data_IF_529634358234
#
_entry.id   IF_529634358234
#
_cell.length_a   1.000
_cell.length_b   1.000
_cell.length_c   1.000
_cell.angle_alpha   90.00
_cell.angle_beta   90.00
_cell.angle_gamma   90.00
#
_symmetry.space_group_name_H-M   'P 1'
#
loop_
_entity.id
_entity.type
_entity.pdbx_description
1 polymer ?
#
# COMPACT_ATOMS: atom_id res chain seq x y z
N UNK A 1 20.37 5.39 -43.21
CA UNK A 1 20.14 5.72 -41.88
C UNK A 1 20.58 7.55 -41.29
N UNK A 2 20.87 8.11 -42.48
CA UNK A 2 20.82 9.80 -41.48
C UNK A 2 20.29 10.31 -42.87
N UNK A 3 19.84 9.62 -43.80
CA UNK A 3 18.88 10.49 -44.59
C UNK A 3 17.57 10.41 -44.26
N UNK A 4 16.51 9.50 -43.70
CA UNK A 4 15.14 9.17 -43.33
C UNK A 4 15.23 9.90 -42.05
N UNK A 5 15.98 10.43 -40.65
CA UNK A 5 16.07 11.17 -39.88
C UNK A 5 15.67 12.65 -40.12
N UNK A 6 16.62 13.06 -41.36
CA UNK A 6 16.49 14.07 -41.94
C UNK A 6 15.29 14.83 -42.58
N UNK A 7 14.82 13.73 -42.96
CA UNK A 7 13.13 13.73 -43.72
C UNK A 7 12.35 13.76 -42.69
N UNK A 8 12.09 13.42 -41.97
CA UNK A 8 11.40 13.30 -40.41
C UNK A 8 11.56 14.65 -40.07
N UNK A 9 12.69 15.46 -39.56
CA UNK A 9 12.99 16.28 -39.00
C UNK A 9 12.28 17.63 -39.33
N UNK A 10 12.16 17.42 -40.73
CA UNK A 10 11.92 18.58 -41.61
C UNK A 10 10.34 18.23 -42.12
N UNK A 11 9.85 17.74 -42.10
CA UNK A 11 8.84 17.30 -41.97
C UNK A 11 7.33 18.16 -40.36
N UNK A 12 8.44 17.56 -39.23
CA UNK A 12 7.72 18.01 -38.02
C UNK A 12 8.03 19.42 -37.39
N UNK A 13 9.09 20.07 -38.63
CA UNK A 13 9.11 21.76 -38.28
C UNK A 13 8.24 21.95 -39.39
N UNK A 14 7.88 21.78 -40.12
CA UNK A 14 6.81 22.39 -41.03
C UNK A 14 5.34 22.28 -40.39
N UNK A 15 5.60 21.27 -39.76
CA UNK A 15 4.13 21.03 -38.74
C UNK A 15 4.21 21.76 -37.74
N UNK A 16 4.97 21.87 -36.85
CA UNK A 16 4.90 22.43 -35.95
C UNK A 16 5.03 23.74 -36.23
N UNK A 17 5.65 24.46 -37.39
CA UNK A 17 5.17 25.68 -37.62
C UNK A 17 3.93 26.16 -38.47
N UNK A 18 2.87 25.08 -39.07
CA UNK A 18 1.91 25.50 -39.21
C UNK A 18 0.50 25.35 -38.44
N UNK A 19 0.90 24.30 -37.31
CA UNK A 19 0.05 24.17 -36.38
C UNK A 19 -0.08 25.35 -34.75
N UNK A 20 -1.10 25.70 -34.54
CA UNK A 20 -1.52 27.23 -33.36
C UNK A 20 -1.14 28.09 -34.33
N UNK A 21 -1.60 28.36 -36.04
CA UNK A 21 -1.40 29.64 -36.56
C UNK A 21 -2.28 30.69 -36.22
N UNK A 22 -3.70 30.46 -35.60
CA UNK A 22 -4.51 31.01 -34.96
C UNK A 22 -4.13 30.90 -33.60
N UNK A 23 -5.00 31.50 -32.66
CA UNK A 23 -4.78 31.42 -31.52
C UNK A 23 -5.75 30.26 -30.96
N UNK A 24 -5.44 29.24 -30.90
CA UNK A 24 -6.43 28.31 -30.47
C UNK A 24 -6.45 27.70 -28.96
N UNK A 25 -5.86 28.65 -28.13
CA UNK A 25 -5.80 28.74 -26.78
C UNK A 25 -6.47 29.83 -26.63
N UNK A 26 -6.70 30.87 -26.96
CA UNK A 26 -7.96 31.23 -26.79
C UNK A 26 -9.83 31.23 -26.77
N UNK A 27 -9.82 30.48 -28.08
CA UNK A 27 -10.56 30.38 -29.16
C UNK A 27 -11.30 29.36 -29.24
N UNK A 28 -12.82 28.77 -28.56
CA UNK A 28 -12.88 27.68 -28.77
C UNK A 28 -13.94 27.71 -30.11
N UNK A 29 -14.30 26.33 -30.96
CA UNK A 29 -14.66 25.92 -32.23
C UNK A 29 -15.89 26.88 -32.25
N UNK A 30 -16.72 27.49 -30.84
CA UNK A 30 -17.95 28.31 -31.24
C UNK A 30 -17.19 29.67 -31.47
N UNK A 31 -16.39 29.76 -31.18
CA UNK A 31 -16.00 31.80 -31.37
C UNK A 31 -14.52 32.07 -32.41
N UNK A 32 -14.49 30.26 -33.32
CA UNK A 32 -12.98 30.39 -33.66
C UNK A 32 -13.65 31.56 -35.43
N UNK A 33 -12.67 32.28 -35.59
CA UNK A 33 -12.68 33.25 -36.41
C UNK A 33 -12.14 32.44 -37.87
N UNK A 34 -10.88 31.24 -37.52
CA UNK A 34 -10.38 31.50 -38.57
C UNK A 34 -10.20 30.04 -38.32
N UNK A 35 -10.32 29.04 -39.58
CA UNK A 35 -9.96 27.67 -39.21
C UNK A 35 -8.72 26.93 -40.21
N UNK A 36 -7.53 26.69 -39.48
CA UNK A 36 -6.25 25.90 -40.93
C UNK A 36 -6.46 24.55 -41.09
N UNK A 37 -6.58 24.26 -42.33
CA UNK A 37 -6.42 22.71 -42.52
C UNK A 37 -5.23 22.44 -43.81
N UNK A 38 -4.55 21.63 -43.48
CA UNK A 38 -3.48 21.54 -44.38
C UNK A 38 -3.81 19.79 -44.99
N UNK A 39 -4.67 20.21 -46.44
CA UNK A 39 -4.83 18.46 -47.13
C UNK A 39 -3.96 18.14 -47.84
N UNK A 40 -3.09 16.68 -47.55
CA UNK A 40 -2.36 16.01 -48.20
C UNK A 40 -3.36 14.81 -48.81
N UNK A 41 -2.91 14.90 -50.16
CA UNK A 41 -3.88 13.70 -51.11
C UNK A 41 -2.84 13.30 -51.72
N UNK A 42 -2.54 11.58 -51.54
CA UNK A 42 -2.18 11.14 -52.21
C UNK A 42 -2.70 9.94 -52.19
N UNK A 43 -2.36 8.28 -52.83
CA UNK A 43 -3.24 7.23 -53.52
C UNK A 43 -3.58 6.31 -52.40
N UNK A 44 -3.29 6.52 -51.28
CA UNK A 44 -4.27 6.23 -49.53
C UNK A 44 -5.67 7.30 -49.44
N UNK A 45 -5.58 8.58 -49.93
CA UNK A 45 -6.58 9.33 -49.63
C UNK A 45 -6.24 10.73 -49.03
N UNK A 46 -6.97 11.59 -49.17
CA UNK A 46 -7.48 12.60 -48.59
C UNK A 46 -7.24 12.82 -46.73
N UNK A 47 -6.25 13.08 -46.23
CA UNK A 47 -6.00 13.46 -44.65
C UNK A 47 -5.23 15.10 -44.65
N UNK A 48 -5.89 15.12 -43.57
CA UNK A 48 -5.70 16.73 -42.79
C UNK A 48 -3.82 16.21 -41.86
N UNK A 49 -3.13 17.20 -42.82
CA UNK A 49 -1.77 16.75 -42.08
C UNK A 49 -1.40 17.52 -40.59
N UNK A 50 -2.29 18.51 -40.22
CA UNK A 50 -2.63 19.50 -39.04
C UNK A 50 -3.55 19.19 -38.22
N UNK A 51 -4.62 18.45 -39.03
CA UNK A 51 -5.88 18.40 -37.99
C UNK A 51 -5.85 17.30 -37.20
N UNK A 52 -5.17 15.98 -37.62
CA UNK A 52 -4.98 15.17 -36.68
C UNK A 52 -3.84 15.19 -35.47
N UNK A 53 -4.40 15.09 -33.87
CA UNK A 53 -3.78 15.35 -33.02
C UNK A 53 -3.57 16.53 -32.64
N UNK A 54 -4.58 17.13 -32.16
CA UNK A 54 -4.98 18.35 -31.15
C UNK A 54 -3.59 19.21 -30.54
N UNK A 55 -3.64 20.23 -31.15
CA UNK A 55 -3.22 21.14 -30.02
C UNK A 55 -3.62 21.56 -28.89
N UNK A 56 -3.08 22.37 -27.98
CA UNK A 56 -3.89 23.04 -27.17
C UNK A 56 -5.12 23.49 -26.80
N UNK A 57 -5.86 23.49 -26.35
CA UNK A 57 -6.98 24.37 -26.39
C UNK A 57 -7.04 24.95 -25.17
N UNK A 58 -8.28 25.79 -24.65
CA UNK A 58 -8.96 26.31 -23.45
C UNK A 58 -9.15 25.70 -22.06
N UNK A 59 -9.52 24.40 -22.81
CA UNK A 59 -9.60 23.48 -21.47
C UNK A 59 -8.35 22.72 -20.56
N UNK A 60 -7.23 22.77 -21.51
CA UNK A 60 -6.12 22.53 -21.41
C UNK A 60 -5.39 23.45 -19.96
N UNK A 61 -5.82 24.73 -20.19
CA UNK A 61 -5.26 25.26 -18.61
C UNK A 61 -5.98 25.13 -17.79
N UNK A 62 -7.17 24.04 -17.50
CA UNK A 62 -7.59 23.72 -16.29
C UNK A 62 -7.24 22.89 -15.67
N UNK A 63 -6.23 21.75 -16.83
CA UNK A 63 -5.96 20.43 -15.79
C UNK A 63 -4.25 20.49 -15.83
N UNK A 64 -3.78 21.69 -16.33
CA UNK A 64 -2.51 21.79 -15.73
C UNK A 64 -2.29 22.08 -14.26
N UNK A 65 -0.60 21.57 -13.93
CA UNK A 65 -0.49 21.55 -12.50
C UNK A 65 -0.42 22.93 -11.88
N UNK A 66 0.10 23.92 -12.89
CA UNK A 66 -0.19 25.47 -12.68
C UNK A 66 -0.18 26.09 -13.52
N UNK A 67 -0.89 27.56 -13.37
CA UNK A 67 -1.53 28.78 -14.20
C UNK A 67 -1.08 29.76 -13.72
N UNK A 68 -0.81 30.27 -14.72
CA UNK A 68 -0.32 31.72 -14.79
C UNK A 68 -1.21 32.49 -15.30
N UNK A 69 -2.38 33.73 -15.16
CA UNK A 69 -3.24 34.57 -16.30
C UNK A 69 -3.01 35.53 -15.98
N UNK A 70 -2.78 36.65 -16.54
CA UNK A 70 -2.92 37.90 -16.30
C UNK A 70 -2.10 38.75 -17.67
N UNK A 71 -1.96 40.34 -17.29
CA UNK A 71 -1.85 41.21 -18.29
C UNK A 71 -0.93 41.73 -17.56
N UNK A 72 0.49 42.62 -18.97
CA UNK A 72 1.05 43.30 -18.19
C UNK A 72 0.86 45.18 -18.58
N UNK A 73 1.44 46.02 -18.04
CA UNK A 73 0.31 47.07 -18.09
C UNK A 73 1.34 48.09 -18.98
N UNK A 74 1.07 48.92 -18.84
CA UNK A 74 2.03 50.04 -20.14
C UNK A 74 3.40 50.27 -19.02
N UNK A 75 3.39 50.26 -18.01
CA UNK A 75 4.89 50.47 -17.08
C UNK A 75 5.67 48.75 -16.98
N UNK A 76 4.97 47.61 -17.66
CA UNK A 76 5.68 46.68 -17.64
C UNK A 76 5.35 45.81 -16.18
N UNK A 77 4.67 46.34 -15.14
CA UNK A 77 3.54 45.58 -14.33
C UNK A 77 3.25 44.79 -14.56
N UNK A 78 3.21 43.09 -14.05
CA UNK A 78 2.38 41.88 -14.30
C UNK A 78 1.07 42.48 -12.89
N UNK A 79 -0.31 42.28 -13.36
CA UNK A 79 -0.76 41.82 -12.61
C UNK A 79 -1.70 40.37 -12.91
N UNK A 80 -2.46 39.94 -12.24
CA UNK A 80 -3.32 38.57 -12.52
C UNK A 80 -3.23 37.44 -11.57
N UNK A 81 -3.61 36.18 -11.73
CA UNK A 81 -4.12 35.10 -11.09
C UNK A 81 -2.72 33.68 -11.41
N UNK A 82 -2.45 33.29 -10.17
CA UNK A 82 -1.66 32.24 -10.00
C UNK A 82 -2.24 31.01 -9.48
N UNK A 83 -2.39 29.73 -10.36
CA UNK A 83 -2.53 28.63 -9.99
C UNK A 83 -1.31 27.83 -9.44
N UNK A 84 -1.10 27.33 -8.06
CA UNK A 84 -0.18 26.47 -7.91
C UNK A 84 -1.00 25.46 -7.33
N UNK A 85 -1.21 24.57 -8.03
CA UNK A 85 -1.80 23.08 -8.21
C UNK A 85 -3.18 23.55 -7.77
N UNK A 86 -3.39 23.32 -6.51
CA UNK A 86 -4.79 23.78 -5.66
C UNK A 86 -5.10 24.74 -5.24
N UNK A 87 -3.91 25.80 -5.32
CA UNK A 87 -4.00 27.08 -4.06
C UNK A 87 -4.15 28.07 -5.34
N UNK A 88 -5.43 29.19 -4.92
CA UNK A 88 -4.78 30.24 -6.03
C UNK A 88 -4.47 31.58 -5.72
N UNK A 89 -4.37 32.49 -6.21
CA UNK A 89 -3.72 33.47 -5.97
C UNK A 89 -4.19 34.66 -6.70
N UNK A 90 -5.18 34.93 -6.74
CA UNK A 90 -6.23 35.88 -7.29
C UNK A 90 -5.49 37.07 -7.74
N UNK A 91 -4.83 38.14 -7.25
CA UNK A 91 -4.02 39.39 -6.89
C UNK A 91 -2.56 39.38 -6.76
N UNK A 92 -2.14 38.95 -8.01
CA UNK A 92 -0.16 38.43 -7.99
C UNK A 92 0.16 39.68 -8.90
N UNK A 93 0.88 40.73 -8.19
CA UNK A 93 1.40 41.46 -8.60
C UNK A 93 3.06 41.34 -9.20
N UNK A 94 3.72 41.61 -9.96
CA UNK A 94 5.05 41.72 -9.91
C UNK A 94 5.60 43.35 -11.22
N UNK A 95 6.73 44.01 -10.42
CA UNK A 95 6.86 45.05 -11.01
C UNK A 95 8.36 44.65 -11.19
N UNK A 96 8.44 45.07 -12.75
CA UNK A 96 9.93 45.61 -12.98
C UNK A 96 10.91 46.50 -12.36
N UNK A 97 12.15 46.14 -12.41
CA UNK A 97 13.11 47.60 -12.03
C UNK A 97 13.52 48.17 -12.84
N UNK A 98 12.40 49.25 -12.51
CA UNK A 98 12.24 50.86 -13.26
C UNK A 98 11.60 51.60 -12.73
N UNK A 99 11.97 53.05 -12.81
CA UNK A 99 11.31 54.41 -12.85
C UNK A 99 9.77 54.41 -12.96
N UNK A 100 8.68 54.64 -12.03
CA UNK A 100 7.63 54.83 -11.96
C UNK A 100 7.01 55.16 -12.95
N UNK A 101 7.54 56.36 -13.22
CA UNK A 101 7.18 57.47 -14.29
C UNK A 101 7.74 56.79 -15.89
N UNK A 102 8.60 55.61 -16.14
CA UNK A 102 8.90 55.28 -17.78
C UNK A 102 7.92 54.08 -17.99
N UNK A 103 7.71 54.50 -19.07
CA UNK A 103 6.67 53.50 -19.80
C UNK A 103 7.50 52.83 -20.37
N UNK A 104 6.94 51.18 -20.59
CA UNK A 104 7.42 50.21 -20.85
C UNK A 104 7.66 50.15 -22.82
N UNK A 105 8.78 50.24 -23.20
CA UNK A 105 8.83 50.53 -24.77
C UNK A 105 8.76 49.53 -25.48
N UNK A 106 7.63 48.55 -25.15
CA UNK A 106 7.16 47.26 -25.98
C UNK A 106 5.09 47.34 -25.67
N UNK A 107 4.80 47.90 -24.55
CA UNK A 107 3.76 48.52 -24.63
C UNK A 107 2.74 47.28 -23.94
N UNK A 108 1.89 47.40 -23.33
CA UNK A 108 0.98 46.45 -22.75
C UNK A 108 0.86 45.00 -23.13
N UNK A 109 0.32 44.17 -22.87
CA UNK A 109 0.55 42.59 -23.27
C UNK A 109 -0.27 41.58 -22.53
N UNK A 110 -1.22 40.65 -22.87
CA UNK A 110 -1.80 39.07 -21.98
C UNK A 110 -0.87 38.11 -21.97
N UNK A 111 -0.88 37.61 -20.73
CA UNK A 111 0.30 36.62 -20.69
C UNK A 111 -0.87 35.34 -20.44
N UNK A 112 -1.11 33.91 -20.96
CA UNK A 112 -2.07 33.06 -20.25
C UNK A 112 -0.51 31.48 -20.38
N UNK A 113 -0.37 31.03 -19.17
CA UNK A 113 1.07 30.07 -19.21
C UNK A 113 0.51 28.89 -18.76
N UNK A 114 -0.03 27.85 -18.89
CA UNK A 114 0.37 26.47 -18.19
C UNK A 114 1.22 25.87 -18.03
N UNK A 115 1.55 24.88 -16.96
CA UNK A 115 2.61 24.50 -16.47
C UNK A 115 2.43 22.95 -16.04
N UNK A 116 3.18 21.77 -16.77
CA UNK A 116 3.01 20.58 -16.16
C UNK A 116 4.66 20.15 -15.55
N UNK A 117 4.41 19.61 -14.35
CA UNK A 117 4.89 19.91 -13.23
C UNK A 117 5.84 17.71 -13.58
N UNK A 118 7.39 17.85 -13.48
CA UNK A 118 8.00 16.75 -13.82
C UNK A 118 7.43 15.35 -13.74
N UNK A 119 7.73 14.57 -13.68
CA UNK A 119 7.01 12.72 -13.34
C UNK A 119 7.87 12.66 -11.88
N UNK A 120 6.74 12.92 -10.97
CA UNK A 120 7.11 12.47 -9.36
C UNK A 120 6.62 13.87 -8.79
N UNK A 121 6.03 14.77 -9.40
CA UNK A 121 6.29 16.36 -8.72
C UNK A 121 4.84 16.97 -9.11
N UNK A 122 4.09 16.12 -10.24
CA UNK A 122 2.74 16.79 -10.82
C UNK A 122 1.28 16.06 -10.25
N UNK A 123 0.87 17.00 -9.66
CA UNK A 123 -0.54 16.68 -9.11
C UNK A 123 -1.39 15.40 -10.35
N UNK A 124 -1.27 15.55 -11.59
CA UNK A 124 -2.16 14.78 -12.88
C UNK A 124 -2.00 12.99 -12.16
N UNK A 125 -3.21 12.41 -12.62
CA UNK A 125 -2.86 11.17 -12.48
C UNK A 125 -2.17 11.03 -13.84
N UNK A 126 -1.72 9.38 -13.89
CA UNK A 126 -1.26 8.65 -15.02
C UNK A 126 -1.52 9.19 -16.29
N UNK A 127 -3.01 8.98 -16.08
CA UNK A 127 -3.47 8.82 -18.02
C UNK A 127 -3.52 10.34 -18.49
N UNK A 128 -3.67 11.02 -17.77
CA UNK A 128 -3.98 12.89 -17.96
C UNK A 128 -2.67 13.43 -17.88
N UNK A 129 -1.39 12.94 -17.54
CA UNK A 129 -0.11 13.09 -17.54
C UNK A 129 0.45 13.01 -18.53
N UNK A 130 -0.14 11.73 -19.14
CA UNK A 130 0.41 11.03 -20.33
C UNK A 130 -0.02 12.20 -21.70
N UNK A 131 -1.40 12.19 -21.54
CA UNK A 131 -1.72 13.19 -22.44
C UNK A 131 -1.03 14.21 -22.51
N UNK A 132 -0.93 14.94 -21.46
CA UNK A 132 -0.39 16.03 -21.41
C UNK A 132 1.26 16.21 -21.89
N UNK A 133 1.91 15.17 -21.59
CA UNK A 133 3.36 14.28 -21.99
C UNK A 133 3.68 14.48 -23.52
N UNK A 134 2.38 13.97 -24.35
CA UNK A 134 2.73 13.78 -25.78
C UNK A 134 2.45 15.29 -26.33
N UNK A 135 1.69 15.93 -26.01
CA UNK A 135 1.17 17.39 -26.50
C UNK A 135 2.09 18.38 -26.11
N UNK A 136 2.77 18.54 -24.91
CA UNK A 136 4.04 19.08 -24.90
C UNK A 136 5.15 18.27 -26.10
N UNK A 137 5.81 17.28 -25.74
CA UNK A 137 7.01 16.70 -26.41
C UNK A 137 6.66 17.33 -28.07
N UNK A 138 5.02 17.34 -28.64
CA UNK A 138 5.13 18.13 -29.83
C UNK A 138 5.04 19.83 -30.35
N UNK A 139 4.11 20.34 -29.05
CA UNK A 139 3.80 21.80 -28.88
C UNK A 139 3.97 22.35 -27.98
N UNK A 140 4.28 22.29 -27.26
CA UNK A 140 5.02 22.68 -25.89
C UNK A 140 6.10 23.95 -26.12
N UNK A 141 5.78 25.11 -25.58
CA UNK A 141 6.45 26.18 -25.56
C UNK A 141 5.59 27.49 -25.06
N UNK A 142 6.21 28.44 -25.24
CA UNK A 142 5.57 30.11 -25.35
C UNK A 142 5.11 30.48 -26.72
N UNK A 143 4.71 30.77 -27.01
CA UNK A 143 3.66 31.25 -28.20
C UNK A 143 3.43 33.02 -28.42
N UNK A 144 3.58 33.55 -29.23
CA UNK A 144 3.44 34.97 -29.48
C UNK A 144 2.36 34.98 -30.51
N UNK A 145 1.16 35.78 -30.21
CA UNK A 145 0.32 35.91 -31.18
C UNK A 145 -0.02 37.26 -31.26
N UNK A 146 -0.18 38.12 -32.57
CA UNK A 146 -0.25 39.38 -32.89
C UNK A 146 -1.71 39.66 -33.15
N UNK A 147 -2.78 40.40 -33.12
CA UNK A 147 -4.19 40.30 -33.53
C UNK A 147 -4.69 38.91 -33.96
N UNK A 148 -4.46 37.97 -32.77
CA UNK A 148 -4.43 36.51 -32.92
C UNK A 148 -4.08 35.37 -33.76
N UNK A 149 -2.64 35.86 -34.64
CA UNK A 149 -1.70 35.16 -36.01
C UNK A 149 -1.00 35.47 -35.09
N UNK A 150 -0.60 33.62 -34.89
CA UNK A 150 1.03 33.45 -34.30
C UNK A 150 2.23 34.76 -35.31
N UNK A 151 2.81 34.64 -34.37
CA UNK A 151 3.93 35.41 -34.59
C UNK A 151 5.33 34.01 -34.87
N UNK A 152 5.63 33.45 -35.93
CA UNK A 152 7.01 32.69 -35.89
C UNK A 152 8.22 33.15 -35.63
N UNK A 153 9.41 33.20 -34.84
CA UNK A 153 9.20 31.35 -34.15
C UNK A 153 8.66 31.08 -33.08
N UNK A 154 8.32 31.95 -32.44
CA UNK A 154 7.36 31.84 -30.89
C UNK A 154 6.62 30.63 -30.74
N UNK A 155 6.93 29.80 -29.76
CA UNK A 155 6.21 28.75 -29.67
C UNK A 155 7.07 26.96 -30.19
N UNK A 156 8.08 27.64 -31.20
CA UNK A 156 8.78 25.90 -31.47
C UNK A 156 9.81 25.88 -29.82
N UNK A 157 9.62 24.46 -30.01
CA UNK A 157 10.86 24.01 -28.54
C UNK A 157 12.18 24.50 -29.38
N UNK A 158 12.90 24.92 -30.12
CA UNK A 158 13.84 25.10 -31.05
C UNK A 158 14.22 26.77 -30.69
N UNK A 159 12.92 27.72 -30.13
CA UNK A 159 12.85 29.12 -29.83
C UNK A 159 12.77 29.45 -28.50
N UNK A 160 13.89 28.90 -27.52
CA UNK A 160 13.63 29.52 -26.46
C UNK A 160 13.97 30.82 -26.08
N UNK A 161 13.24 32.08 -26.31
CA UNK A 161 13.71 33.03 -26.69
C UNK A 161 14.09 34.05 -25.39
N UNK A 162 13.10 33.18 -24.24
CA UNK A 162 13.52 33.66 -22.91
C UNK A 162 14.19 33.02 -22.07
N UNK A 163 15.30 32.09 -22.84
CA UNK A 163 16.29 31.40 -22.14
C UNK A 163 16.64 30.53 -20.93
N UNK A 164 14.82 29.56 -20.84
CA UNK A 164 14.29 29.05 -19.88
C UNK A 164 16.17 28.06 -19.76
N UNK A 165 15.60 26.95 -20.97
CA UNK A 165 16.45 26.04 -20.44
C UNK A 165 18.37 26.04 -19.96
N UNK A 166 18.50 27.20 -21.18
CA UNK A 166 20.01 27.90 -20.65
C UNK A 166 20.12 28.07 -18.81
N UNK A 167 19.27 28.62 -18.49
CA UNK A 167 19.52 28.71 -16.87
C UNK A 167 19.46 27.84 -16.34
N UNK A 168 18.23 26.71 -16.67
CA UNK A 168 17.37 25.62 -16.14
C UNK A 168 18.85 24.32 -15.68
N UNK A 169 19.75 24.13 -16.79
CA UNK A 169 21.14 23.68 -16.66
C UNK A 169 21.92 23.95 -15.77
N UNK A 170 21.93 25.13 -15.46
CA UNK A 170 22.78 26.20 -14.59
C UNK A 170 22.32 25.65 -13.03
N UNK A 171 21.25 25.88 -12.78
CA UNK A 171 20.71 25.34 -11.69
C UNK A 171 19.32 24.83 -11.49
N UNK A 172 18.70 24.06 -11.33
CA UNK A 172 17.60 23.61 -12.11
C UNK A 172 16.41 23.92 -10.61
N UNK A 173 17.43 23.67 -9.98
CA UNK A 173 16.33 23.66 -8.37
C UNK A 173 15.94 24.79 -7.83
N UNK A 174 17.02 26.25 -8.69
CA UNK A 174 16.82 27.69 -8.70
C UNK A 174 15.88 28.15 -9.73
N UNK A 175 15.88 27.84 -11.08
CA UNK A 175 15.63 28.07 -12.27
C UNK A 175 14.27 27.17 -12.54
N UNK A 176 13.19 27.32 -12.07
CA UNK A 176 12.00 26.45 -11.94
C UNK A 176 11.51 25.65 -13.35
N UNK A 177 11.30 27.08 -14.16
CA UNK A 177 10.40 27.11 -15.40
C UNK A 177 11.55 26.16 -16.59
N UNK A 178 10.95 25.09 -17.54
CA UNK A 178 11.43 24.84 -18.39
C UNK A 178 10.31 24.92 -19.53
N UNK A 179 11.03 25.16 -20.66
CA UNK A 179 9.97 25.52 -21.80
C UNK A 179 9.83 24.86 -22.55
N UNK A 180 10.26 23.23 -21.99
CA UNK A 180 9.25 22.08 -22.56
C UNK A 180 8.18 21.27 -21.30
N UNK A 181 8.14 22.11 -20.46
CA UNK A 181 7.25 21.95 -19.32
C UNK A 181 5.65 22.82 -19.35
N UNK A 182 5.86 23.96 -20.40
CA UNK A 182 5.02 24.74 -20.17
C UNK A 182 4.15 25.09 -21.79
N UNK A 183 3.10 25.41 -21.73
CA UNK A 183 2.17 25.77 -23.07
C UNK A 183 1.54 26.97 -22.62
N UNK A 184 0.90 27.89 -23.72
CA UNK A 184 0.63 29.21 -23.05
C UNK A 184 0.84 30.52 -24.54
N UNK A 185 1.00 31.76 -24.12
CA UNK A 185 1.20 32.46 -25.42
C UNK A 185 0.58 33.58 -24.59
N UNK A 186 1.66 34.46 -25.65
CA UNK A 186 1.83 36.00 -25.32
C UNK A 186 0.65 36.47 -26.16
N UNK A 187 -0.35 37.42 -25.89
CA UNK A 187 -1.25 38.28 -26.96
C UNK A 187 -0.75 39.71 -26.95
N UNK A 188 -0.40 39.95 -28.02
CA UNK A 188 0.11 41.31 -28.71
C UNK A 188 -1.39 41.77 -29.39
N UNK A 189 -1.45 43.33 -29.56
CA UNK A 189 -2.11 43.96 -30.67
C UNK A 189 -1.26 44.46 -30.91
N UNK A 190 -1.62 45.09 -32.38
CA UNK A 190 -0.87 46.32 -33.31
C UNK A 190 -0.89 47.88 -33.14
N UNK A 191 -1.74 47.81 -32.59
CA UNK A 191 -2.57 49.21 -31.68
C UNK A 191 -1.50 49.69 -30.62
N UNK A 192 -1.25 48.48 -29.47
CA UNK A 192 -0.58 48.53 -28.46
C UNK A 192 0.54 48.39 -28.24
N UNK A 193 1.43 47.33 -29.28
CA UNK A 193 2.80 47.26 -29.21
C UNK A 193 3.35 47.73 -30.81
N UNK A 194 3.48 48.71 -30.76
CA UNK A 194 3.74 49.67 -32.47
C UNK A 194 5.27 49.53 -32.34
N UNK A 195 5.82 49.37 -30.96
CA UNK A 195 7.28 49.93 -31.28
C UNK A 195 7.86 48.29 -31.29
N UNK A 196 7.17 47.03 -31.05
CA UNK A 196 7.44 45.65 -31.58
C UNK A 196 7.22 45.83 -32.89
N UNK A 197 8.15 45.72 -33.87
CA UNK A 197 8.39 45.60 -35.07
C UNK A 197 8.70 44.62 -35.84
N UNK A 198 7.40 43.82 -36.10
CA UNK A 198 7.55 42.29 -37.09
C UNK A 198 8.76 42.48 -38.42
N UNK A 199 9.80 41.44 -38.37
CA UNK A 199 10.90 41.40 -39.50
C UNK A 199 9.76 41.21 -41.27
N UNK A 200 10.24 41.08 -41.91
CA UNK A 200 9.64 41.30 -43.36
C UNK A 200 8.99 40.27 -43.88
N UNK A 201 9.75 39.01 -43.07
CA UNK A 201 9.29 37.50 -43.72
C UNK A 201 8.57 37.09 -42.28
N UNK A 202 8.24 37.26 -41.08
CA UNK A 202 6.96 37.21 -40.00
C UNK A 202 8.12 36.19 -39.59
N UNK A 203 9.55 36.64 -39.57
CA UNK A 203 10.44 35.38 -38.92
C UNK A 203 11.07 36.23 -37.53
N UNK A 204 9.43 36.59 -36.73
CA UNK A 204 10.17 37.27 -35.13
C UNK A 204 10.54 38.79 -35.45
N UNK A 205 10.75 39.23 -34.02
CA UNK A 205 10.80 40.86 -34.22
C UNK A 205 12.50 41.30 -34.83
N UNK A 206 12.25 42.77 -34.82
CA UNK A 206 13.45 43.39 -35.00
C UNK A 206 14.17 43.29 -33.93
N UNK A 207 15.60 43.37 -33.80
CA UNK A 207 15.77 43.02 -31.98
C UNK A 207 16.41 44.62 -32.15
N UNK A 208 15.26 45.30 -31.44
CA UNK A 208 15.38 46.66 -31.41
C UNK A 208 15.30 47.25 -29.88
N UNK A 209 15.51 48.19 -29.44
CA UNK A 209 15.28 48.31 -27.69
C UNK A 209 13.87 47.36 -27.60
N UNK A 210 12.53 47.65 -28.10
CA UNK A 210 11.48 47.37 -27.14
C UNK A 210 11.43 45.80 -26.83
N UNK A 211 12.16 44.92 -28.46
CA UNK A 211 12.31 43.81 -28.14
C UNK A 211 12.83 43.67 -27.12
N UNK A 212 13.93 43.92 -27.04
CA UNK A 212 15.60 43.73 -25.49
C UNK A 212 14.35 44.12 -24.59
N UNK A 213 13.93 45.20 -24.00
CA UNK A 213 13.40 45.73 -23.05
C UNK A 213 12.21 44.53 -22.90
N UNK A 214 11.42 43.97 -23.43
CA UNK A 214 10.41 43.10 -23.35
C UNK A 214 10.54 41.79 -23.20
N UNK A 215 11.74 40.94 -23.59
CA UNK A 215 12.29 40.11 -23.25
C UNK A 215 13.04 40.15 -21.65
N UNK A 216 13.50 41.20 -21.52
CA UNK A 216 13.96 41.54 -20.11
C UNK A 216 13.33 41.68 -19.16
N UNK A 217 12.29 42.12 -18.97
CA UNK A 217 11.17 42.54 -18.50
C UNK A 217 10.23 40.72 -17.89
N UNK A 218 10.08 40.07 -19.23
CA UNK A 218 9.62 38.77 -19.29
C UNK A 218 10.44 37.95 -18.06
N UNK A 219 11.84 37.73 -18.48
CA UNK A 219 13.07 37.05 -17.47
C UNK A 219 12.74 37.54 -16.58
N UNK A 220 12.19 38.86 -15.77
CA UNK A 220 12.86 38.80 -14.73
C UNK A 220 11.50 38.53 -13.64
N UNK A 221 10.58 38.71 -14.54
CA UNK A 221 9.12 38.30 -13.80
C UNK A 221 9.31 36.35 -13.82
N UNK A 222 9.63 35.94 -14.62
CA UNK A 222 9.78 34.41 -14.62
C UNK A 222 10.78 34.09 -13.12
N UNK A 223 12.09 34.68 -13.27
CA UNK A 223 12.92 34.50 -11.97
C UNK A 223 12.07 35.02 -10.71
N UNK A 224 11.56 36.21 -10.73
CA UNK A 224 10.71 36.42 -9.75
C UNK A 224 9.70 35.42 -9.05
N UNK A 225 9.08 34.86 -9.99
CA UNK A 225 7.86 33.46 -9.42
C UNK A 225 8.70 32.48 -9.12
N UNK A 226 9.77 32.10 -9.71
CA UNK A 226 10.56 31.32 -9.18
C UNK A 226 10.85 31.20 -7.98
N UNK A 227 11.73 32.33 -7.22
CA UNK A 227 11.79 32.50 -6.29
C UNK A 227 11.05 33.24 -5.18
N UNK A 228 9.88 33.63 -5.88
CA UNK A 228 8.85 33.55 -4.52
C UNK A 228 8.06 32.26 -3.82
N UNK A 229 7.79 31.33 -5.61
CA UNK A 229 7.03 30.51 -5.62
C UNK A 229 7.15 28.88 -5.65
N UNK A 230 8.29 28.59 -7.13
CA UNK A 230 8.07 27.53 -7.36
C UNK A 230 9.76 26.68 -6.82
N UNK A 231 10.74 27.68 -6.71
CA UNK A 231 12.25 27.15 -7.10
C UNK A 231 12.02 26.10 -5.44
N UNK A 232 13.48 25.33 -5.47
CA UNK A 232 13.65 24.62 -4.57
C UNK A 232 13.91 25.56 -2.99
N UNK A 233 13.98 26.70 -2.89
CA UNK A 233 14.32 27.53 -2.08
C UNK A 233 13.46 28.78 -2.08
N UNK A 234 12.19 28.27 -2.42
CA UNK A 234 11.43 29.84 -2.99
C UNK A 234 11.10 30.28 -1.40
N UNK A 235 10.27 31.30 -1.36
CA UNK A 235 10.51 32.57 -0.31
C UNK A 235 8.92 31.44 0.53
N UNK A 236 7.71 31.35 -0.42
CA UNK A 236 6.55 30.88 -0.20
C UNK A 236 6.43 29.43 -0.32
N UNK A 237 6.38 28.33 0.68
CA UNK A 237 6.30 26.93 0.52
C UNK A 237 5.06 26.43 0.21
N UNK A 238 4.36 27.23 -0.65
CA UNK A 238 3.20 26.66 -1.14
C UNK A 238 3.43 25.26 -1.94
N UNK A 239 4.28 25.29 -2.85
CA UNK A 239 4.47 24.02 -3.38
C UNK A 239 5.06 22.83 -2.70
N UNK A 240 5.97 22.87 -2.17
CA UNK A 240 6.73 21.64 -1.40
C UNK A 240 5.83 21.68 -0.60
N UNK A 241 4.91 21.97 0.28
CA UNK A 241 4.22 21.24 1.23
C UNK A 241 3.18 20.53 0.31
N UNK A 242 1.99 21.31 -0.59
CA UNK A 242 1.12 20.29 -1.43
C UNK A 242 1.91 19.21 -1.91
N UNK A 243 3.05 19.25 -2.95
CA UNK A 243 4.02 18.29 -3.17
C UNK A 243 4.05 17.01 -1.94
N UNK A 244 4.18 17.55 -1.00
CA UNK A 244 4.74 16.28 0.01
C UNK A 244 3.12 15.75 0.56
N UNK A 245 2.04 16.74 0.62
CA UNK A 245 0.73 15.82 0.84
C UNK A 245 0.52 14.98 -0.56
N UNK A 246 0.53 15.25 -1.62
CA UNK A 246 0.12 14.68 -3.22
C UNK A 246 1.21 13.26 -3.17
N UNK A 247 2.21 13.17 -2.16
CA UNK A 247 3.43 12.05 -2.26
C UNK A 247 2.86 10.77 -1.21
N UNK A 248 2.47 11.37 0.02
CA UNK A 248 2.01 10.94 1.16
C UNK A 248 0.34 10.13 0.62
N UNK A 249 -0.98 10.80 -0.15
CA UNK A 249 -1.61 10.15 -0.44
C UNK A 249 -1.17 9.21 -1.53
N UNK A 250 -0.20 9.59 -2.59
CA UNK A 250 -0.26 8.42 -3.52
C UNK A 250 0.46 7.40 -2.81
N UNK A 251 1.43 7.06 -1.75
CA UNK A 251 1.72 6.33 -1.27
C UNK A 251 1.11 5.24 -0.58
N UNK A 252 0.17 6.22 -0.18
CA UNK A 252 -1.22 5.24 1.03
C UNK A 252 -2.04 4.49 0.16
N UNK A 253 -2.31 5.04 -1.29
CA UNK A 253 -3.02 4.55 -2.24
C UNK A 253 -2.57 3.17 -2.80
N UNK A 254 -0.96 3.31 -3.12
CA UNK A 254 -0.23 2.26 -3.61
C UNK A 254 -0.29 1.28 -2.73
N UNK A 255 0.36 1.57 -1.46
CA UNK A 255 0.31 0.47 -0.53
C UNK A 255 -1.39 -0.23 -0.14
N UNK A 256 -2.15 0.50 -0.40
CA UNK A 256 -3.56 -0.11 0.04
C UNK A 256 -4.00 -0.89 -1.45
N UNK A 257 -3.93 -0.70 -2.41
CA UNK A 257 -4.11 -1.70 -3.73
C UNK A 257 -3.23 -2.74 -3.75
N UNK A 258 -1.95 -2.93 -3.10
CA UNK A 258 -1.04 -4.08 -2.60
C UNK A 258 -1.50 -4.76 -1.67
N UNK A 259 -2.04 -4.37 -0.47
CA UNK A 259 -2.20 -5.56 0.09
C UNK A 259 -3.84 -5.70 -0.18
N UNK A 260 -4.82 -5.33 -1.06
CA UNK A 260 -5.81 -5.62 -1.84
C UNK A 260 -5.45 -6.73 -2.81
N UNK A 261 -4.38 -6.56 -3.63
CA UNK A 261 -4.17 -7.49 -4.72
C UNK A 261 -3.23 -8.90 -3.68
N UNK A 262 -2.80 -8.55 -2.71
CA UNK A 262 -2.40 -9.60 -2.01
C UNK A 262 -3.54 -10.40 -1.72
N UNK A 263 -4.31 -9.57 -0.74
CA UNK A 263 -5.72 -10.15 -0.23
C UNK A 263 -6.62 -11.20 -1.14
N UNK A 264 -6.97 -10.68 -2.65
CA UNK A 264 -7.42 -11.06 -3.47
C UNK A 264 -6.43 -12.43 -3.92
N UNK A 265 -5.12 -12.55 -3.98
CA UNK A 265 -4.10 -13.57 -4.36
C UNK A 265 -4.80 -14.58 -3.25
N UNK A 266 -4.50 -14.38 -2.13
CA UNK A 266 -4.64 -15.57 -0.92
C UNK A 266 -5.83 -15.98 -0.84
N UNK A 267 -6.81 -15.04 -1.49
CA UNK A 267 -8.56 -15.57 -1.55
C UNK A 267 -8.46 -16.65 -2.70
N UNK A 268 -8.23 -16.51 -3.87
CA UNK A 268 -8.02 -17.61 -4.62
C UNK A 268 -7.47 -18.71 -4.42
N UNK A 269 -6.54 -18.52 -3.71
CA UNK A 269 -5.18 -19.83 -3.09
C UNK A 269 -5.89 -20.80 -2.41
N UNK A 270 -6.36 -20.15 -1.34
CA UNK A 270 -7.89 -20.49 -0.35
C UNK A 270 -8.75 -20.94 -1.32
N UNK A 271 -9.73 -20.53 -2.17
CA UNK A 271 -10.44 -20.98 -2.66
C UNK A 271 -10.59 -22.34 -3.60
N UNK A 272 -9.10 -22.28 -3.46
CA UNK A 272 -8.72 -23.61 -4.56
C UNK A 272 -8.20 -24.83 -4.02
N UNK A 273 -7.37 -24.25 -3.08
CA UNK A 273 -6.86 -25.55 -1.52
C UNK A 273 -8.34 -26.35 -0.91
N UNK A 274 -8.81 -25.27 -0.08
CA UNK A 274 -9.78 -26.09 0.68
C UNK A 274 -10.77 -26.76 0.40
N UNK A 275 -11.51 -26.85 -0.95
CA UNK A 275 -12.30 -28.46 -0.94
C UNK A 275 -11.43 -29.73 -0.84
N UNK A 276 -10.14 -29.81 -1.25
CA UNK A 276 -9.01 -30.63 -1.63
C UNK A 276 -8.63 -31.23 0.17
N UNK A 277 -8.43 -30.24 0.70
CA UNK A 277 -7.94 -30.34 2.19
C UNK A 277 -9.46 -30.47 3.37
N UNK A 278 -10.58 -30.04 2.86
CA UNK A 278 -11.75 -30.76 3.82
C UNK A 278 -12.16 -31.97 3.28
N UNK A 279 -11.94 -32.08 1.86
CA UNK A 279 -11.86 -33.92 1.34
C UNK A 279 -10.66 -35.41 2.00
N UNK A 280 -9.73 -34.63 2.45
CA UNK A 280 -8.92 -35.48 2.84
C UNK A 280 -9.06 -35.06 4.71
N UNK A 281 -9.33 -34.72 4.99
CA UNK A 281 -9.80 -34.33 6.54
C UNK A 281 -11.03 -34.58 6.42
N UNK A 282 -11.93 -34.69 6.42
CA UNK A 282 -13.36 -35.67 6.12
C UNK A 282 -12.70 -37.46 5.89
N UNK A 283 -11.97 -37.26 5.06
CA UNK A 283 -11.76 -38.97 4.93
C UNK A 283 -10.71 -39.88 5.82
N UNK A 284 -9.74 -38.61 6.65
CA UNK A 284 -8.98 -39.25 7.59
C UNK A 284 -9.65 -39.17 8.46
N UNK A 285 -10.63 -38.36 9.30
CA UNK A 285 -11.74 -38.21 10.39
C UNK A 285 -12.45 -39.05 10.24
N UNK A 286 -13.37 -39.78 9.31
CA UNK A 286 -14.41 -40.80 8.74
C UNK A 286 -13.73 -42.21 9.68
N UNK A 287 -12.20 -42.51 9.12
CA UNK A 287 -12.01 -43.63 9.51
C UNK A 287 -11.29 -43.58 11.08
N UNK A 288 -10.53 -42.50 11.63
CA UNK A 288 -10.26 -42.81 12.64
C UNK A 288 -11.23 -42.83 13.77
N UNK A 289 -13.00 -42.06 13.55
CA UNK A 289 -13.57 -42.39 13.92
C UNK A 289 -14.53 -43.92 14.19
N UNK A 290 -14.08 -43.99 12.97
CA UNK A 290 -14.64 -46.25 12.50
C UNK A 290 -13.54 -46.72 13.45
N UNK A 291 -12.38 -46.24 13.67
CA UNK A 291 -11.55 -47.04 14.31
C UNK A 291 -11.96 -47.42 15.82
N UNK A 292 -12.29 -45.61 16.40
CA UNK A 292 -12.31 -45.71 17.91
C UNK A 292 -13.87 -46.39 18.43
N UNK A 293 -14.87 -46.08 16.96
CA UNK A 293 -15.94 -46.84 17.22
C UNK A 293 -15.67 -48.35 17.37
N UNK A 294 -15.50 -48.67 16.92
CA UNK A 294 -14.55 -50.69 16.79
C UNK A 294 -14.24 -50.57 17.93
N UNK A 295 -12.56 -49.91 18.74
CA UNK A 295 -12.16 -50.31 19.84
C UNK A 295 -13.21 -50.09 20.87
N UNK A 296 -14.17 -49.21 20.95
CA UNK A 296 -15.55 -48.47 21.71
C UNK A 296 -16.06 -50.54 21.99
N UNK A 297 -16.25 -51.55 21.10
CA UNK A 297 -16.68 -52.39 21.46
C UNK A 297 -15.76 -53.76 21.65
N UNK A 298 -14.59 -53.51 21.44
CA UNK A 298 -13.83 -54.68 21.85
C UNK A 298 -14.06 -54.88 23.41
N UNK A 299 -13.65 -56.29 23.99
CA UNK A 299 -13.57 -56.25 25.38
C UNK A 299 -12.57 -56.70 25.97
N UNK A 300 -11.57 -56.63 25.23
CA UNK A 300 -10.43 -56.53 25.80
C UNK A 300 -8.89 -55.25 25.25
N UNK A 301 -9.99 -54.13 25.52
CA UNK A 301 -9.75 -52.74 25.10
C UNK A 301 -7.75 -52.30 25.60
N UNK A 302 -7.16 -51.91 24.85
CA UNK A 302 -5.85 -51.29 25.63
C UNK A 302 -6.44 -49.74 25.26
N UNK A 303 -7.06 -49.12 26.65
CA UNK A 303 -7.10 -47.89 26.77
C UNK A 303 -6.03 -46.70 26.62
N UNK A 304 -4.60 -46.85 26.09
CA UNK A 304 -3.59 -46.08 25.84
C UNK A 304 -4.34 -46.16 24.23
N UNK A 305 -4.52 -46.98 23.51
CA UNK A 305 -5.02 -46.57 22.18
C UNK A 305 -6.12 -45.78 21.82
N UNK A 306 -7.11 -46.05 22.38
CA UNK A 306 -8.38 -44.44 23.01
C UNK A 306 -7.90 -43.13 23.18
N UNK A 307 -7.46 -42.99 24.03
CA UNK A 307 -6.57 -42.18 24.55
C UNK A 307 -5.55 -41.20 23.22
N UNK A 308 -4.94 -41.97 22.39
CA UNK A 308 -4.14 -41.84 21.48
C UNK A 308 -4.99 -41.17 20.29
N UNK A 309 -6.43 -42.44 19.79
CA UNK A 309 -7.11 -41.67 18.44
C UNK A 309 -7.49 -40.93 19.09
N UNK A 310 -8.22 -40.64 20.29
CA UNK A 310 -8.65 -39.04 20.40
C UNK A 310 -8.11 -38.06 20.45
N UNK A 311 -6.71 -38.17 20.81
CA UNK A 311 -5.53 -37.03 20.53
C UNK A 311 -5.42 -36.58 18.85
N UNK A 312 -5.63 -37.61 18.16
CA UNK A 312 -6.00 -37.55 16.51
C UNK A 312 -6.78 -36.83 16.17
N UNK A 313 -8.25 -37.29 16.33
CA UNK A 313 -9.26 -37.09 16.18
C UNK A 313 -9.54 -35.07 16.96
N UNK A 314 -8.99 -35.05 18.09
CA UNK A 314 -9.09 -33.34 18.97
C UNK A 314 -8.14 -32.87 17.34
N UNK A 315 -7.09 -33.04 17.01
CA UNK A 315 -6.13 -32.47 16.45
C UNK A 315 -6.86 -31.88 14.86
N UNK A 316 -7.45 -33.13 14.26
CA UNK A 316 -8.19 -32.78 12.81
C UNK A 316 -9.03 -32.09 12.69
N UNK A 317 -9.74 -31.95 14.37
CA UNK A 317 -11.03 -30.68 14.57
C UNK A 317 -10.60 -29.95 14.40
N UNK A 318 -9.15 -29.12 15.19
CA UNK A 318 -8.93 -28.33 15.20
C UNK A 318 -7.93 -27.68 13.76
N UNK A 319 -7.66 -28.70 12.95
CA UNK A 319 -7.08 -28.35 11.70
C UNK A 319 -8.18 -27.76 10.97
N UNK A 320 -9.68 -28.83 11.14
CA UNK A 320 -10.67 -28.18 10.42
C UNK A 320 -11.12 -26.83 10.77
N UNK A 321 -11.47 -26.35 12.18
CA UNK A 321 -12.02 -25.37 12.46
C UNK A 321 -10.88 -24.13 12.18
N UNK A 322 -9.84 -24.30 11.57
CA UNK A 322 -9.12 -23.45 11.43
C UNK A 322 -9.43 -22.90 9.19
N UNK A 323 -10.14 -23.92 8.98
CA UNK A 323 -10.25 -23.34 7.51
C UNK A 323 -11.85 -22.83 7.48
N UNK A 324 -12.21 -22.42 8.38
CA UNK A 324 -13.58 -21.63 8.33
C UNK A 324 -13.71 -20.26 7.49
N UNK A 325 -14.96 -20.63 6.44
CA UNK A 325 -14.80 -19.69 5.08
C UNK A 325 -15.26 -18.36 5.84
N UNK A 326 -14.16 -17.09 5.23
CA UNK A 326 -14.39 -15.50 5.80
C UNK A 326 -14.42 -15.04 4.67
N UNK A 327 -15.05 -13.92 4.95
CA UNK A 327 -15.12 -13.04 3.85
C UNK A 327 -13.97 -11.82 3.75
N UNK A 328 -13.83 -11.90 2.25
CA UNK A 328 -12.61 -10.90 2.05
C UNK A 328 -13.08 -9.26 2.66
N UNK A 329 -12.05 -8.65 3.29
CA UNK A 329 -12.25 -7.09 3.53
C UNK A 329 -12.18 -5.86 2.89
N UNK A 330 -10.83 -6.36 2.07
CA UNK A 330 -10.75 -4.63 1.29
C UNK A 330 -11.02 -5.16 -0.61
N UNK A 331 -11.43 -6.06 -0.67
CA UNK A 331 -12.31 -6.11 -2.03
C UNK A 331 -13.60 -6.86 -2.17
N UNK A 332 -14.55 -6.50 -3.37
CA UNK A 332 -15.89 -7.07 -3.22
C UNK A 332 -15.33 -8.18 -4.31
N UNK A 333 -16.23 -9.51 -4.12
CA UNK A 333 -15.81 -10.60 -4.69
C UNK A 333 -16.74 -10.47 -5.86
N UNK A 334 -15.61 -10.97 -6.97
CA UNK A 334 -16.43 -10.95 -8.61
C UNK A 334 -17.58 -12.39 -8.55
N UNK A 335 -18.32 -12.48 -9.81
CA UNK A 335 -19.61 -13.44 -10.04
C UNK A 335 -19.01 -15.14 -9.59
N UNK A 336 -18.15 -14.87 -10.19
CA UNK A 336 -16.84 -16.19 -10.23
C UNK A 336 -16.67 -16.94 -8.62
N UNK A 337 -15.84 -15.92 -8.07
CA UNK A 337 -15.13 -15.91 -6.72
C UNK A 337 -16.53 -15.93 -5.88
N UNK A 338 -17.22 -15.54 -5.67
CA UNK A 338 -18.58 -15.78 -4.99
C UNK A 338 -19.21 -16.98 -5.28
N UNK A 339 -19.39 -17.62 -6.12
CA UNK A 339 -19.60 -19.19 -6.80
C UNK A 339 -19.01 -19.97 -6.21
N UNK A 340 -17.62 -19.83 -6.21
CA UNK A 340 -16.53 -20.90 -5.44
C UNK A 340 -16.74 -20.40 -4.26
N UNK A 341 -16.78 -19.64 -3.40
CA UNK A 341 -16.98 -19.16 -2.16
C UNK A 341 -18.40 -19.96 -1.63
N UNK A 342 -19.29 -19.96 -2.22
CA UNK A 342 -20.99 -20.13 -1.72
C UNK A 342 -20.08 -22.29 -1.56
N UNK A 343 -19.83 -22.77 -2.75
CA UNK A 343 -19.34 -24.22 -2.89
C UNK A 343 -18.44 -24.22 -1.66
N UNK A 344 -17.72 -23.77 -1.40
CA UNK A 344 -16.33 -24.03 -0.04
C UNK A 344 -17.14 -23.98 1.35
N UNK A 345 -18.36 -22.71 1.22
CA UNK A 345 -19.19 -22.51 2.69
C UNK A 345 -19.93 -24.17 2.49
N UNK A 346 -20.69 -24.23 1.59
CA UNK A 346 -21.78 -25.32 1.80
C UNK A 346 -20.84 -26.39 2.21
N UNK A 347 -19.87 -27.05 1.50
CA UNK A 347 -18.90 -28.20 2.23
C UNK A 347 -18.38 -27.88 3.24
N UNK A 348 -17.85 -26.90 3.62
CA UNK A 348 -17.49 -26.77 5.35
C UNK A 348 -19.00 -27.01 6.17
N UNK A 349 -20.13 -26.45 5.62
CA UNK A 349 -20.85 -27.02 5.92
C UNK A 349 -21.40 -28.41 6.80
N UNK A 350 -21.26 -29.25 5.58
CA UNK A 350 -21.64 -30.50 5.25
C UNK A 350 -20.81 -31.25 6.26
N UNK A 351 -19.24 -30.96 6.07
CA UNK A 351 -18.21 -31.44 6.93
C UNK A 351 -18.51 -31.13 8.27
N UNK A 352 -19.19 -30.17 9.03
CA UNK A 352 -19.05 -29.55 10.48
C UNK A 352 -19.73 -30.47 10.90
N UNK A 353 -20.93 -30.86 9.90
CA UNK A 353 -22.28 -31.94 10.71
C UNK A 353 -21.32 -33.15 10.55
N UNK A 354 -20.60 -33.27 10.10
CA UNK A 354 -19.82 -34.88 9.89
C UNK A 354 -18.79 -34.94 11.44
N UNK A 355 -18.04 -34.09 11.75
CA UNK A 355 -17.00 -33.70 12.76
C UNK A 355 -17.83 -33.36 14.04
N UNK A 356 -19.25 -32.88 14.15
CA UNK A 356 -20.57 -33.11 15.40
C UNK A 356 -20.43 -34.19 15.91
N UNK A 357 -21.40 -35.25 14.46
CA UNK A 357 -21.87 -36.81 14.42
C UNK A 357 -21.28 -37.68 15.59
N UNK A 358 -19.75 -37.40 16.03
CA UNK A 358 -18.98 -38.54 17.01
C UNK A 358 -18.69 -37.91 17.94
N UNK A 359 -19.31 -36.42 18.93
CA UNK A 359 -19.21 -35.70 19.61
C UNK A 359 -19.86 -36.74 20.72
N UNK A 360 -20.76 -37.55 20.26
CA UNK A 360 -21.32 -38.75 21.87
C UNK A 360 -20.24 -39.60 21.38
N UNK A 361 -20.15 -39.87 20.42
CA UNK A 361 -19.09 -41.31 20.72
C UNK A 361 -18.15 -41.10 21.28
N UNK A 362 -17.28 -39.25 21.34
CA UNK A 362 -16.05 -39.26 22.03
C UNK A 362 -16.35 -39.11 23.04
N UNK A 363 -17.47 -38.71 23.64
CA UNK A 363 -18.03 -38.78 25.10
C UNK A 363 -17.82 -40.25 25.72
N UNK A 364 -18.60 -41.20 25.16
CA UNK A 364 -18.72 -42.08 25.64
C UNK A 364 -17.36 -43.13 25.71
N UNK A 365 -16.33 -42.65 25.25
CA UNK A 365 -14.84 -42.69 25.02
C UNK A 365 -14.46 -42.34 26.06
N UNK A 366 -14.25 -40.69 26.50
CA UNK A 366 -14.15 -40.11 27.67
C UNK A 366 -14.97 -41.41 28.97
N UNK A 367 -15.68 -41.15 29.12
CA UNK A 367 -16.76 -42.09 30.51
C UNK A 367 -16.02 -43.25 30.34
N UNK A 368 -15.35 -44.37 29.53
CA UNK A 368 -14.65 -45.68 29.82
C UNK A 368 -13.55 -45.23 30.06
N UNK A 369 -12.99 -44.35 29.88
CA UNK A 369 -11.42 -43.97 30.27
C UNK A 369 -11.48 -43.40 31.39
N UNK A 370 -12.24 -42.76 32.25
CA UNK A 370 -12.62 -42.52 33.55
C UNK A 370 -12.97 -43.51 34.38
N UNK A 371 -13.46 -44.38 34.28
CA UNK A 371 -13.78 -45.85 34.46
C UNK A 371 -12.36 -46.22 35.17
N UNK A 372 -11.62 -46.35 34.04
CA UNK A 372 -9.85 -47.02 33.96
C UNK A 372 -9.19 -46.72 35.17
N UNK A 373 -9.73 -45.02 35.02
CA UNK A 373 -8.87 -44.23 36.16
C UNK A 373 -9.08 -44.76 37.24
N UNK A 374 -10.26 -44.69 37.63
CA UNK A 374 -11.11 -44.52 38.83
C UNK A 374 -10.57 -46.03 39.66
N UNK A 375 -10.66 -47.30 38.23
CA UNK A 375 -10.72 -48.48 38.88
C UNK A 375 -8.75 -48.70 39.20
N UNK A 376 -8.29 -48.33 38.22
CA UNK A 376 -6.63 -48.03 38.70
C UNK A 376 -6.45 -47.58 40.13
N UNK A 377 -6.93 -46.51 40.44
CA UNK A 377 -6.68 -45.35 41.66
C UNK A 377 -7.12 -46.05 42.88
N UNK A 378 -8.07 -46.90 42.28
CA UNK A 378 -8.99 -47.74 43.54
C UNK A 378 -8.08 -49.02 44.07
N UNK A 379 -7.40 -49.54 42.72
CA UNK A 379 -6.23 -50.66 42.84
C UNK A 379 -5.03 -50.25 43.75
N UNK A 380 -4.82 -49.48 43.44
CA UNK A 380 -3.53 -48.75 43.86
C UNK A 380 -3.74 -48.07 45.19
N UNK A 381 -4.85 -47.92 45.72
CA UNK A 381 -5.52 -47.76 47.18
C UNK A 381 -5.56 -49.23 47.92
N UNK A 382 -5.97 -49.99 47.15
CA UNK A 382 -6.34 -51.18 48.07
C UNK A 382 -4.98 -52.09 48.09
N UNK A 383 -4.24 -52.13 47.09
CA UNK A 383 -2.66 -52.48 47.74
C UNK A 383 -1.34 -51.64 48.41
N UNK A 384 -2.04 -50.75 48.47
CA UNK A 384 -1.54 -49.51 49.72
C UNK A 384 -2.07 -50.07 51.16
N UNK A 385 -3.87 -50.01 51.05
CA UNK A 385 -3.84 -50.29 52.51
C UNK A 385 -3.66 -51.80 53.10
N UNK A 386 -3.57 -52.84 52.24
CA UNK A 386 -2.97 -54.32 52.02
C UNK A 386 -1.67 -54.25 52.40
N UNK A 387 -0.98 -53.34 52.16
CA UNK A 387 0.43 -53.69 52.43
C UNK A 387 0.52 -52.83 53.79
N UNK A 388 -0.19 -51.46 54.14
CA UNK A 388 -0.04 -51.25 55.81
C UNK A 388 -0.85 -52.40 56.58
N UNK A 389 -1.70 -53.07 56.14
CA UNK A 389 -2.61 -53.59 57.13
C UNK A 389 -1.45 -54.87 57.66
N UNK A 390 -0.66 -55.26 56.50
CA UNK A 390 0.02 -56.45 56.37
C UNK A 390 1.75 -56.15 57.61
N UNK A 391 2.19 -54.97 57.14
CA UNK A 391 2.83 -53.67 58.50
C UNK A 391 2.62 -53.70 59.66
N UNK A 392 1.46 -53.70 59.75
CA UNK A 392 1.00 -53.30 61.36
C UNK A 392 0.35 -54.52 61.92
N UNK A 393 0.31 -55.25 61.38
CA UNK A 393 0.56 -57.11 61.57
C UNK A 393 1.51 -57.90 61.93
N UNK A 394 2.04 -57.71 61.12
CA UNK A 394 3.57 -57.80 61.38
C UNK A 394 4.37 -57.27 62.47
N UNK A 395 3.92 -56.38 62.23
CA UNK A 395 5.20 -55.64 63.96
C UNK A 395 4.12 -55.79 65.44
N UNK A 396 2.25 -56.33 65.56
CA UNK A 396 1.86 -56.67 66.60
C UNK A 396 2.47 -58.20 66.76
N UNK A 397 2.41 -58.81 66.07
CA UNK A 397 3.24 -60.15 65.98
C UNK A 397 4.45 -60.35 66.84
N UNK A 398 5.01 -59.38 66.10
CA UNK A 398 6.60 -59.27 66.65
C UNK A 398 6.46 -58.55 68.09
N UNK A 399 5.46 -57.89 68.34
CA UNK A 399 5.65 -56.83 69.93
C UNK A 399 4.78 -58.15 70.79
N UNK A 400 4.18 -58.79 70.54
CA UNK A 400 3.19 -59.71 71.17
C UNK A 400 4.50 -61.12 71.34
N UNK A 401 5.58 -61.48 70.39
CA UNK A 401 6.32 -62.10 70.77
C UNK A 401 7.50 -61.91 71.78
N UNK A 402 7.91 -60.82 71.97
CA UNK A 402 8.89 -59.74 72.55
C UNK A 402 7.94 -59.56 74.10
N UNK A 403 6.66 -59.42 74.18
CA UNK A 403 5.80 -59.22 75.63
C UNK A 403 5.84 -60.07 76.04
N UNK A 404 6.32 -61.50 75.34
CA UNK A 404 5.73 -62.85 75.99
C UNK A 404 7.59 -63.22 76.52
N UNK A 405 8.28 -63.10 75.79
CA UNK A 405 9.61 -63.00 75.68
C UNK A 405 10.04 -62.51 77.11
N UNK A 406 9.47 -61.06 77.27
CA UNK A 406 9.89 -60.41 78.16
C UNK A 406 8.52 -60.91 80.02
N UNK A 407 7.92 -61.57 79.48
CA UNK A 407 7.56 -61.92 80.54
C UNK A 407 7.91 -63.05 80.82
N UNK A 408 8.38 -64.24 79.91
CA UNK A 408 9.46 -65.45 80.53
C UNK A 408 10.64 -65.43 81.11
N UNK A 409 11.30 -63.88 80.23
CA UNK A 409 12.31 -63.36 81.64
C UNK A 409 12.36 -63.13 82.94
N UNK A 410 11.09 -62.17 83.26
CA UNK A 410 10.80 -61.85 84.44
C UNK A 410 10.25 -63.12 85.31
N UNK A 411 9.45 -64.16 85.06
CA UNK A 411 9.53 -65.67 85.18
C UNK A 411 10.39 -66.25 86.02
N UNK A 412 11.66 -66.24 85.08
CA UNK A 412 13.01 -66.93 85.20
C UNK A 412 13.53 -66.04 86.71
N UNK A 413 13.63 -64.64 86.36
CA UNK A 413 14.39 -64.17 87.54
C UNK A 413 13.74 -64.06 88.78
N UNK A 414 11.93 -63.86 88.84
CA UNK A 414 11.67 -64.45 90.60
C UNK A 414 11.41 -66.10 90.57
N UNK A 415 11.77 -66.84 89.46
CA UNK A 415 12.15 -67.86 90.05
C UNK A 415 13.59 -68.45 90.75
N UNK A 416 14.61 -67.71 90.17
CA UNK A 416 15.76 -67.41 90.75
C UNK A 416 15.84 -66.59 92.02
N UNK A 417 15.49 -66.08 92.05
CA UNK A 417 15.05 -65.04 93.21
C UNK A 417 14.62 -65.73 94.57
N UNK A 418 13.02 -66.29 94.32
CA UNK A 418 12.81 -67.76 95.37
C UNK A 418 13.69 -68.29 95.54
N UNK A 419 14.41 -69.46 95.01
CA UNK A 419 15.57 -70.15 94.95
C UNK A 419 16.38 -69.90 95.79
N UNK A 420 16.91 -68.50 95.36
CA UNK A 420 18.31 -67.77 96.19
C UNK A 420 17.51 -67.47 97.74
N UNK A 421 16.62 -67.11 98.12
CA UNK A 421 15.96 -66.39 99.11
C UNK A 421 15.69 -67.69 100.21
N UNK A 422 15.16 -68.93 99.41
CA UNK A 422 14.89 -70.52 100.07
C UNK A 422 16.37 -70.89 100.30
N UNK A 423 17.47 -70.67 99.48
CA UNK A 423 19.00 -70.51 99.94
C UNK A 423 18.89 -70.01 100.95
N UNK A 424 19.25 -68.85 100.98
CA UNK A 424 19.24 -68.01 102.09
C UNK A 424 18.60 -68.34 103.68
N UNK A 425 17.50 -69.26 103.63
CA UNK A 425 16.88 -69.27 104.74
C UNK A 425 16.98 -70.75 105.27
N UNK A 426 17.87 -71.49 104.47
CA UNK A 426 18.45 -72.84 104.34
C UNK A 426 19.65 -72.74 105.12
N UNK A 427 20.12 -71.18 104.81
CA UNK A 427 21.82 -71.40 105.40
C UNK A 427 21.77 -70.40 106.66
N UNK A 428 20.60 -69.38 106.68
CA UNK A 428 20.44 -68.62 108.10
C UNK A 428 19.92 -69.39 109.17
N UNK A 429 19.23 -70.55 108.69
CA UNK A 429 18.73 -71.72 109.66
C UNK A 429 19.07 -73.29 110.20
N UNK A 430 19.47 -73.26 109.60
CA UNK A 430 20.40 -74.36 109.67
C UNK A 430 22.32 -74.46 110.18
N UNK A 431 22.91 -74.29 111.33
CA UNK A 431 23.87 -74.23 112.02
C UNK A 431 24.43 -75.33 111.58
N UNK A 432 25.01 -76.07 110.71
CA UNK A 432 25.61 -77.16 109.89
C UNK A 432 24.60 -77.93 109.00
N UNK A 433 25.03 -77.46 107.45
CA UNK A 433 24.77 -78.21 106.83
C UNK A 433 25.76 -79.39 106.39
N UNK A 434 25.20 -80.86 106.38
CA UNK A 434 25.98 -81.67 106.33
C UNK A 434 27.30 -81.44 105.29
#
# INVERSE_FOLDING_TARGET
>A
NNSDDQDIETVEDIRTGLIGFYNEFKHNNDNKSLTTSFIIKDNTGERDFIGANSFFTLDDFKNCDHLIDGEFDEFGTFNGTLRIYNKIIEDYSYRPNRPNIQKASYGKFNLKLGYVSGSGETSLNDNVYDYFNKKLTSFGGLYIYRDDLRVLPYGRPQSDFLQFEERRSRRAGTYFFSYRRMFGYIELKRENNRSLIDKAGREGFINNKAFRDFKIDLIGFFLNLAKEYFGTDAKNDVKQKQLEELKEARASEVEEKKLEKEERNRFKDYLKSVPKELEDLNTRYFKLSNELKNKLKDTNVIYQDIQQLLRQIDRLKADFESLEPKRPKRFSMDSRDRERFEIVTDAYTLSRLEFDSINKLRKEALDKIAEEQLLKEYENKFHNYSSLLNDITAKSKQDLKRAFENIDIEFEKTEVAFKNNLSKIYQDYIPFPP
#
